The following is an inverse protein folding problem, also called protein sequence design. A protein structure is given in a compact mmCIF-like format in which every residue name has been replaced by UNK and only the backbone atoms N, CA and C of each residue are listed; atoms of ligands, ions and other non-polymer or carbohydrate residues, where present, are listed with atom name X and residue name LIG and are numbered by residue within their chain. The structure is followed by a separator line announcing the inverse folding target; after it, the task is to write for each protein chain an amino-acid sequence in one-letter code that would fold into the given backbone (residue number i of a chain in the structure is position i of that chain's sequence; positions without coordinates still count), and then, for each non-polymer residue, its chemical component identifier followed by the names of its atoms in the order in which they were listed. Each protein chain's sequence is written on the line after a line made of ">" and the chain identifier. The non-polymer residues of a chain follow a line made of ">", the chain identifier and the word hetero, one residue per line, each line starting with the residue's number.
data_IF_322331634488
#
_entry.id   IF_322331634488
#
_cell.length_a   1.000
_cell.length_b   1.000
_cell.length_c   1.000
_cell.angle_alpha   90.00
_cell.angle_beta   90.00
_cell.angle_gamma   90.00
#
_symmetry.space_group_name_H-M   'P 1'
#
loop_
_entity.id
_entity.type
_entity.pdbx_description
1 polymer ?
#
# COMPACT_ATOMS: atom_id res chain seq x y z
N UNK A 1 27.38 -12.02 4.27
CA UNK A 1 26.62 -10.97 4.79
C UNK A 1 25.15 -11.33 4.53
N UNK A 2 24.56 -11.64 3.67
CA UNK A 2 23.34 -11.59 3.36
C UNK A 2 22.53 -12.76 4.45
N UNK A 3 22.83 -13.92 4.61
CA UNK A 3 22.88 -14.91 4.87
C UNK A 3 22.85 -14.86 6.49
N UNK A 4 23.65 -14.28 7.37
CA UNK A 4 23.50 -13.58 8.74
C UNK A 4 21.71 -12.53 8.78
N UNK A 5 22.02 -12.24 7.84
CA UNK A 5 20.67 -11.69 8.02
C UNK A 5 18.57 -12.08 7.69
N UNK A 6 18.99 -13.32 7.47
CA UNK A 6 18.02 -13.77 7.46
C UNK A 6 17.14 -13.95 8.89
N UNK A 7 17.72 -14.28 9.63
CA UNK A 7 16.57 -13.51 11.28
C UNK A 7 15.89 -12.19 10.96
N UNK A 8 17.17 -11.54 11.06
CA UNK A 8 16.04 -9.81 10.89
C UNK A 8 15.27 -9.93 9.99
N UNK A 9 15.35 -10.64 8.62
CA UNK A 9 14.37 -10.59 7.72
C UNK A 9 13.12 -10.93 8.44
N UNK A 10 13.20 -12.09 8.44
CA UNK A 10 12.10 -13.27 9.27
C UNK A 10 11.22 -12.07 10.25
N UNK A 11 11.94 -11.83 11.41
CA UNK A 11 11.50 -10.85 12.43
C UNK A 11 11.00 -9.23 11.97
N UNK A 12 11.33 -8.85 10.74
CA UNK A 12 11.05 -7.75 10.62
C UNK A 12 9.42 -7.97 9.77
N UNK A 13 9.25 -9.13 8.82
CA UNK A 13 8.52 -9.44 8.20
C UNK A 13 6.91 -9.64 9.19
N UNK A 14 7.47 -10.34 10.27
CA UNK A 14 6.59 -11.16 11.19
C UNK A 14 6.06 -9.62 12.04
N UNK A 15 6.71 -8.89 12.21
CA UNK A 15 6.31 -7.34 13.13
C UNK A 15 6.12 -6.39 12.01
N UNK A 16 6.16 -6.29 10.94
CA UNK A 16 5.28 -5.74 9.85
C UNK A 16 3.92 -6.16 9.93
N UNK A 17 3.72 -7.77 9.83
CA UNK A 17 2.12 -7.72 9.95
C UNK A 17 1.61 -7.87 10.84
N UNK A 18 2.13 -8.10 11.86
CA UNK A 18 1.54 -7.83 13.40
C UNK A 18 1.04 -6.26 13.54
N UNK A 19 1.99 -5.36 13.16
CA UNK A 19 1.56 -3.76 12.90
C UNK A 19 0.75 -3.17 11.82
N UNK A 20 0.66 -3.86 10.58
CA UNK A 20 -0.01 -3.52 9.96
C UNK A 20 -2.09 -4.72 10.17
N UNK A 21 -1.69 -5.70 10.67
CA UNK A 21 -2.87 -6.19 11.49
C UNK A 21 -3.65 -5.15 12.55
N UNK A 22 -2.91 -4.96 13.40
CA UNK A 22 -3.47 -3.89 14.27
C UNK A 22 -3.70 -3.03 13.66
N UNK A 23 -3.28 -2.11 12.83
CA UNK A 23 -4.08 -0.46 12.42
C UNK A 23 -5.13 -1.37 12.02
N UNK A 24 -5.43 -2.43 11.49
CA UNK A 24 -7.03 -2.85 10.46
C UNK A 24 -7.51 -3.16 11.54
N UNK A 25 -7.17 -4.07 12.25
CA UNK A 25 -8.27 -5.38 12.57
C UNK A 25 -8.74 -4.67 14.17
N UNK A 26 -7.38 -3.87 15.07
CA UNK A 26 -7.85 -4.13 16.59
C UNK A 26 -8.17 -2.32 16.64
N UNK A 27 -7.41 -1.39 16.01
CA UNK A 27 -7.19 -0.17 15.94
C UNK A 27 -8.32 0.75 15.36
N UNK A 28 -8.45 -0.13 14.36
CA UNK A 28 -9.43 0.56 13.17
C UNK A 28 -9.18 1.75 12.76
N UNK A 29 -8.11 1.97 12.49
CA UNK A 29 -7.44 3.34 11.79
C UNK A 29 -7.95 3.50 10.12
N UNK A 30 -8.18 2.53 9.51
CA UNK A 30 -8.98 2.66 8.50
C UNK A 30 -10.28 2.78 7.87
N UNK A 31 -11.04 2.81 9.41
CA UNK A 31 -12.34 2.34 9.32
C UNK A 31 -13.11 3.28 8.57
N UNK A 32 -12.52 5.01 8.25
CA UNK A 32 -13.15 5.90 7.35
C UNK A 32 -12.24 6.09 6.23
N UNK A 33 -11.66 5.35 5.84
CA UNK A 33 -10.53 5.19 4.29
C UNK A 33 -11.78 4.78 3.41
N UNK A 34 -12.77 3.92 3.77
CA UNK A 34 -14.24 3.45 3.11
C UNK A 34 -15.47 3.74 3.58
N UNK A 35 -16.40 4.49 2.48
CA UNK A 35 -17.72 4.85 3.75
C UNK A 35 -19.07 4.18 2.16
N UNK A 36 -19.76 3.73 3.59
CA UNK A 36 -20.93 3.11 2.81
C UNK A 36 -21.86 4.19 2.22
N UNK A 37 -22.49 4.05 1.31
CA UNK A 37 -23.44 4.87 0.32
C UNK A 37 -24.37 4.67 1.22
N UNK A 38 -25.44 5.73 1.49
CA UNK A 38 -26.71 5.93 1.55
C UNK A 38 -27.95 4.78 0.95
N UNK A 39 -27.64 5.31 -0.46
CA UNK A 39 -28.91 4.18 -1.27
C UNK A 39 -27.77 3.36 -1.46
N UNK A 40 -27.45 2.44 -1.00
CA UNK A 40 -26.44 1.28 -1.33
C UNK A 40 -27.17 0.35 -2.16
N UNK A 41 -28.62 -0.03 -1.66
CA UNK A 41 -29.20 -1.18 -2.56
C UNK A 41 -29.62 -0.54 -3.53
N UNK A 42 -30.21 0.79 -3.97
CA UNK A 42 -30.35 1.31 -5.13
C UNK A 42 -28.89 1.17 -6.11
N UNK A 43 -27.88 1.54 -5.70
CA UNK A 43 -26.61 1.41 -6.20
C UNK A 43 -26.15 -0.06 -6.80
N UNK A 44 -26.50 -0.79 -5.70
CA UNK A 44 -26.43 -2.30 -6.52
C UNK A 44 -27.22 -3.27 -7.43
N UNK A 45 -28.32 -2.67 -7.05
CA UNK A 45 -29.63 -3.11 -7.87
C UNK A 45 -29.08 -2.74 -9.89
N UNK A 46 -28.95 -1.51 -9.69
CA UNK A 46 -28.38 -0.81 -11.01
C UNK A 46 -26.78 -1.56 -11.44
N UNK A 47 -25.81 -1.66 -10.71
CA UNK A 47 -25.45 -2.10 -11.06
C UNK A 47 -25.33 -3.57 -11.81
N UNK A 48 -26.29 -4.47 -10.89
CA UNK A 48 -26.08 -5.69 -11.30
C UNK A 48 -27.43 -5.68 -12.71
N UNK A 49 -28.15 -4.98 -12.91
CA UNK A 49 -29.14 -4.63 -14.26
C UNK A 49 -28.18 -4.11 -14.97
N UNK A 50 -27.17 -3.24 -15.04
CA UNK A 50 -26.38 -2.85 -16.42
C UNK A 50 -24.98 -4.19 -16.86
N UNK A 51 -24.81 -5.63 -15.55
CA UNK A 51 -24.12 -6.69 -15.36
C UNK A 51 -22.55 -5.90 -15.26
N UNK A 52 -22.70 -4.89 -14.55
CA UNK A 52 -21.01 -4.39 -14.74
C UNK A 52 -20.11 -5.49 -14.04
N UNK A 53 -19.07 -5.61 -15.33
CA UNK A 53 -18.26 -7.09 -14.84
C UNK A 53 -16.77 -6.21 -13.54
N UNK A 54 -16.06 -7.59 -12.86
CA UNK A 54 -14.99 -7.09 -12.43
C UNK A 54 -13.84 -6.22 -13.24
N UNK A 55 -13.41 -4.70 -12.87
CA UNK A 55 -12.62 -3.97 -13.55
C UNK A 55 -12.45 -2.87 -12.72
N UNK A 56 -11.82 -1.78 -13.09
CA UNK A 56 -11.25 -0.90 -12.98
C UNK A 56 -12.12 0.31 -13.95
N UNK A 57 -12.84 0.76 -13.79
CA UNK A 57 -13.62 2.27 -14.05
C UNK A 57 -13.37 2.95 -13.99
N UNK A 58 -13.18 4.58 -14.99
CA UNK A 58 -13.37 6.03 -14.70
C UNK A 58 -14.62 6.35 -15.43
N UNK A 59 -15.24 7.08 -14.20
CA UNK A 59 -16.39 7.93 -14.78
C UNK A 59 -16.53 9.48 -14.52
N UNK A 60 -16.88 10.63 -15.58
CA UNK A 60 -16.66 9.63 -17.13
C UNK A 60 -15.81 9.23 -17.73
N UNK A 61 -16.12 8.12 -18.50
CA UNK A 61 -14.71 7.33 -19.00
C UNK A 61 -15.21 7.96 -20.55
N UNK A 62 -13.65 7.61 -21.23
CA UNK A 62 -13.91 8.04 -22.70
C UNK A 62 -12.77 6.56 -23.43
N UNK A 63 -13.51 6.20 -24.76
CA UNK A 63 -12.54 5.15 -25.05
C UNK A 63 -10.79 6.06 -26.20
N UNK A 64 -11.48 6.90 -26.10
CA UNK A 64 -9.56 8.12 -27.38
C UNK A 64 -9.44 9.29 -26.60
N UNK A 65 -8.74 9.91 -27.36
CA UNK A 65 -8.46 11.11 -26.86
C UNK A 65 -9.58 11.77 -27.55
N UNK A 66 -9.69 11.94 -28.78
CA UNK A 66 -10.42 12.70 -29.39
C UNK A 66 -12.17 12.22 -28.58
N UNK A 67 -12.57 10.98 -28.40
CA UNK A 67 -13.88 11.07 -27.69
C UNK A 67 -13.58 12.13 -26.45
N UNK A 68 -12.56 12.46 -25.53
CA UNK A 68 -12.22 13.11 -24.88
C UNK A 68 -12.46 14.78 -25.21
N UNK A 69 -12.31 14.97 -26.09
CA UNK A 69 -11.90 16.49 -26.97
C UNK A 69 -13.79 16.64 -27.01
N UNK A 70 -14.54 16.14 -27.32
CA UNK A 70 -15.65 15.86 -27.62
C UNK A 70 -16.66 16.60 -26.74
N UNK A 71 -17.72 17.10 -27.44
CA UNK A 71 -18.76 18.12 -26.54
C UNK A 71 -19.23 17.75 -25.44
N UNK A 72 -19.59 16.20 -26.01
CA UNK A 72 -20.61 15.19 -25.33
C UNK A 72 -19.53 15.04 -23.93
N UNK A 73 -18.19 14.54 -23.79
CA UNK A 73 -17.76 14.28 -23.14
C UNK A 73 -17.42 15.51 -22.27
N UNK A 74 -17.36 16.80 -22.73
CA UNK A 74 -17.12 17.44 -21.63
C UNK A 74 -18.23 18.37 -21.11
N UNK A 75 -19.31 18.27 -21.57
CA UNK A 75 -20.55 17.94 -20.53
C UNK A 75 -20.51 17.27 -19.68
N UNK A 76 -20.53 15.90 -19.93
CA UNK A 76 -20.48 14.98 -18.55
C UNK A 76 -19.55 14.98 -17.88
N UNK A 77 -18.41 15.81 -18.07
CA UNK A 77 -17.10 16.09 -17.29
C UNK A 77 -17.77 17.10 -16.05
N UNK A 78 -18.07 18.13 -16.67
CA UNK A 78 -18.39 19.71 -16.23
C UNK A 78 -19.71 19.28 -15.37
N UNK A 79 -20.56 18.91 -15.74
CA UNK A 79 -21.90 18.07 -15.05
C UNK A 79 -21.45 16.91 -13.30
N UNK A 80 -20.65 16.44 -13.37
CA UNK A 80 -20.33 15.14 -12.92
C UNK A 80 -20.84 14.40 -12.47
N UNK A 81 -21.25 13.46 -11.50
CA UNK A 81 -19.94 12.89 -10.67
C UNK A 81 -18.73 12.68 -11.59
N UNK A 82 -17.04 12.87 -11.25
CA UNK A 82 -16.23 12.72 -11.83
C UNK A 82 -15.36 11.76 -10.40
N UNK A 83 -15.20 10.20 -10.88
CA UNK A 83 -14.58 9.84 -10.01
C UNK A 83 -13.81 7.97 -10.80
N UNK A 84 -13.40 7.37 -10.00
CA UNK A 84 -13.00 6.33 -10.07
C UNK A 84 -13.84 5.11 -9.41
N UNK A 85 -14.11 3.59 -10.07
CA UNK A 85 -14.37 2.27 -9.22
C UNK A 85 -14.37 1.36 -9.61
N UNK A 86 -13.32 0.79 -8.80
CA UNK A 86 -13.05 -0.87 -8.62
C UNK A 86 -14.55 -1.57 -8.43
N UNK A 87 -14.75 -2.62 -9.25
CA UNK A 87 -15.40 -3.82 -8.84
C UNK A 87 -14.65 -5.07 -9.14
N UNK A 88 -14.17 -5.61 -7.73
CA UNK A 88 -13.66 -6.73 -6.83
C UNK A 88 -14.29 -8.18 -7.08
N UNK A 89 -13.51 -9.18 -7.39
CA UNK A 89 -14.74 -10.65 -6.85
C UNK A 89 -14.40 -10.91 -5.30
N UNK A 90 -15.59 -12.22 -5.23
CA UNK A 90 -15.20 -11.95 -3.13
C UNK A 90 -14.26 -12.49 -3.12
N UNK A 91 -13.89 -11.84 -2.42
CA UNK A 91 -12.45 -11.38 -1.59
C UNK A 91 -11.98 -12.65 -0.44
N UNK A 92 -10.66 -13.27 -0.63
CA UNK A 92 -10.26 -14.70 0.28
C UNK A 92 -9.71 -14.10 1.15
N UNK A 93 -10.17 -13.63 2.60
CA UNK A 93 -9.12 -13.42 3.66
C UNK A 93 -7.99 -13.75 3.89
N UNK A 94 -7.59 -15.16 3.86
CA UNK A 94 -6.48 -16.00 4.00
C UNK A 94 -6.16 -15.86 3.02
N UNK A 95 -6.20 -15.93 1.99
CA UNK A 95 -5.62 -15.86 0.73
C UNK A 95 -4.51 -14.04 1.13
N UNK A 96 -5.30 -13.08 0.99
CA UNK A 96 -4.58 -11.68 1.51
C UNK A 96 -4.00 -11.42 2.39
N UNK A 97 -3.78 -11.86 3.16
CA UNK A 97 -3.05 -12.02 4.66
C UNK A 97 -1.74 -12.73 4.13
N UNK A 98 -1.87 -14.37 3.85
CA UNK A 98 -0.53 -15.32 3.66
C UNK A 98 -0.19 -13.80 2.20
N UNK A 99 -0.35 -13.36 1.33
CA UNK A 99 0.03 -12.63 0.19
C UNK A 99 0.97 -11.23 1.37
N UNK A 100 -0.05 -10.52 1.91
CA UNK A 100 0.51 -9.79 2.56
C UNK A 100 1.64 -9.85 3.54
N UNK A 101 1.89 -11.41 4.27
CA UNK A 101 3.20 -11.80 4.86
C UNK A 101 4.21 -11.98 3.88
N UNK A 102 3.78 -12.05 2.93
CA UNK A 102 4.89 -13.20 2.09
C UNK A 102 5.57 -11.66 1.05
N UNK A 103 4.24 -10.42 1.05
CA UNK A 103 5.15 -9.23 0.31
C UNK A 103 6.09 -8.70 1.62
N UNK A 104 5.70 -8.89 2.85
CA UNK A 104 6.58 -7.81 3.86
C UNK A 104 7.89 -8.79 4.36
N UNK A 105 7.78 -9.92 3.63
CA UNK A 105 8.98 -11.03 3.77
C UNK A 105 9.96 -10.62 2.53
N UNK A 106 9.13 -10.40 1.18
CA UNK A 106 9.99 -9.78 -0.07
C UNK A 106 11.03 -8.50 0.25
N UNK A 107 9.73 -7.41 0.65
CA UNK A 107 10.60 -6.72 1.28
C UNK A 107 11.82 -6.43 1.92
N UNK A 108 11.62 -7.16 3.42
CA UNK A 108 12.75 -7.32 4.46
C UNK A 108 13.68 -7.83 3.65
N UNK A 109 13.32 -8.99 2.76
CA UNK A 109 14.52 -9.57 2.10
C UNK A 109 15.60 -8.49 1.38
N UNK A 110 14.44 -7.77 0.60
CA UNK A 110 15.58 -6.75 -0.65
C UNK A 110 15.88 -5.68 0.15
N UNK A 111 15.43 -5.16 1.23
CA UNK A 111 15.91 -3.94 2.21
C UNK A 111 17.32 -4.76 2.41
N UNK A 112 17.57 -5.84 3.18
CA UNK A 112 18.69 -6.70 3.99
C UNK A 112 20.13 -6.39 2.61
N UNK A 113 19.29 -6.99 1.30
CA UNK A 113 20.16 -6.85 0.28
C UNK A 113 20.89 -5.83 0.28
N UNK A 114 19.76 -4.46 -0.35
CA UNK A 114 20.30 -3.66 0.02
C UNK A 114 21.03 -2.94 0.63
N UNK A 115 21.36 -2.97 1.39
CA UNK A 115 21.70 -2.66 2.83
C UNK A 115 23.60 -3.42 3.00
N UNK A 116 23.30 -4.62 2.32
CA UNK A 116 24.64 -5.60 2.05
C UNK A 116 25.60 -4.86 0.89
N UNK A 117 25.04 -3.80 0.19
CA UNK A 117 25.61 -3.02 -0.93
C UNK A 117 26.51 -1.78 -0.67
N UNK A 118 26.41 -1.74 0.66
CA UNK A 118 26.22 -0.35 0.89
C UNK A 118 26.73 0.17 2.17
N UNK A 119 26.71 -0.65 3.40
CA UNK A 119 26.76 -0.96 4.72
C UNK A 119 27.92 -1.78 4.88
N UNK A 120 29.10 -2.07 5.59
CA UNK A 120 29.92 -2.99 5.85
C UNK A 120 29.62 -3.43 6.97
N UNK A 121 30.45 -5.20 7.30
CA UNK A 121 30.09 -5.46 8.65
C UNK A 121 30.62 -4.80 9.95
N UNK A 122 29.48 -4.57 11.47
CA UNK A 122 30.33 -4.01 12.50
C UNK A 122 29.99 -2.14 12.58
N UNK A 123 29.24 -2.38 11.87
CA UNK A 123 28.55 -1.00 11.21
C UNK A 123 27.43 -0.39 12.92
N UNK A 124 27.58 0.76 13.23
CA UNK A 124 27.02 1.45 14.46
C UNK A 124 25.54 1.64 14.32
N UNK A 125 24.85 0.92 15.12
CA UNK A 125 23.29 1.26 14.99
C UNK A 125 22.71 2.75 14.22
N UNK A 126 22.84 3.54 14.67
CA UNK A 126 22.27 4.73 14.19
C UNK A 126 22.64 4.72 12.53
N UNK A 127 23.89 3.89 11.82
CA UNK A 127 24.06 4.31 10.45
C UNK A 127 22.93 3.28 10.11
N UNK A 128 22.78 2.16 10.08
CA UNK A 128 21.89 1.00 9.57
C UNK A 128 20.48 1.73 9.75
N UNK A 129 19.99 2.16 10.98
CA UNK A 129 18.76 2.54 11.27
C UNK A 129 18.67 3.56 10.35
N UNK A 130 19.25 4.10 9.88
CA UNK A 130 18.54 5.77 9.14
C UNK A 130 18.83 5.16 7.63
N UNK A 131 19.76 4.00 7.10
CA UNK A 131 19.78 4.07 5.80
C UNK A 131 18.71 2.72 5.70
N UNK A 132 18.29 2.10 6.81
CA UNK A 132 16.88 0.64 6.81
C UNK A 132 15.72 1.73 6.69
N UNK A 133 15.39 2.79 7.58
CA UNK A 133 14.34 3.29 7.71
C UNK A 133 14.26 4.13 6.54
N UNK A 134 14.87 4.54 5.57
CA UNK A 134 14.92 5.75 4.27
C UNK A 134 14.65 5.00 3.48
N UNK A 135 15.06 3.85 3.42
CA UNK A 135 14.88 3.06 2.40
C UNK A 135 13.69 1.90 2.21
N UNK A 136 13.25 1.96 3.90
CA UNK A 136 12.17 1.48 3.93
C UNK A 136 10.91 2.34 4.04
N UNK A 137 10.82 3.85 4.26
CA UNK A 137 9.89 5.01 3.85
C UNK A 137 9.64 5.03 2.86
N UNK A 138 10.95 4.71 1.67
CA UNK A 138 10.47 5.26 0.34
C UNK A 138 9.66 3.86 -0.25
N UNK A 139 10.18 2.79 -0.40
CA UNK A 139 9.31 1.65 -0.08
C UNK A 139 8.05 1.58 -0.25
N UNK A 140 7.69 1.77 1.47
CA UNK A 140 6.01 1.90 1.73
C UNK A 140 5.30 3.18 1.54
N UNK A 141 6.06 3.97 1.29
CA UNK A 141 5.22 5.44 1.10
C UNK A 141 4.79 5.95 -0.35
N UNK A 142 5.93 5.65 -1.44
CA UNK A 142 6.11 5.93 -2.56
C UNK A 142 4.51 6.16 -3.59
N UNK A 143 4.66 5.07 -3.68
CA UNK A 143 3.41 4.75 -4.74
C UNK A 143 1.89 4.95 -4.02
N UNK A 144 1.99 5.29 -2.66
CA UNK A 144 0.35 5.67 -2.13
C UNK A 144 0.52 7.24 -2.28
N UNK A 145 1.95 7.92 -2.43
CA UNK A 145 1.25 9.67 -2.14
C UNK A 145 0.57 9.92 -3.83
N UNK A 146 2.03 9.12 -4.57
CA UNK A 146 1.30 9.30 -6.03
C UNK A 146 0.23 8.65 -6.63
N UNK A 147 -0.30 7.84 -5.73
CA UNK A 147 -2.16 7.65 -6.37
C UNK A 147 -2.31 7.90 -5.85
N UNK A 148 -2.80 8.66 -4.58
CA UNK A 148 -3.42 9.52 -3.85
C UNK A 148 -3.73 11.32 -5.09
N UNK A 149 -2.31 11.83 -5.21
CA UNK A 149 -2.50 12.43 -5.91
C UNK A 149 -3.70 12.26 -7.33
N UNK A 150 -3.61 11.49 -8.20
CA UNK A 150 -4.56 10.95 -8.97
C UNK A 150 -5.77 10.67 -8.80
N UNK A 151 -5.63 9.48 -7.44
CA UNK A 151 -7.29 9.26 -7.48
C UNK A 151 -7.71 9.62 -5.95
N UNK A 152 -7.85 10.59 -5.41
CA UNK A 152 -8.31 11.39 -4.17
C UNK A 152 -8.06 9.86 -3.48
N UNK A 153 -7.70 8.84 -2.67
CA UNK A 153 -7.57 8.49 -2.03
C UNK A 153 -7.28 8.68 -0.28
N UNK A 154 -8.14 8.85 0.81
CA UNK A 154 -7.57 9.11 1.87
C UNK A 154 -6.16 7.96 2.39
N UNK A 155 -5.20 8.93 2.61
CA UNK A 155 -3.82 8.67 2.41
C UNK A 155 -3.14 8.86 4.26
N UNK A 156 -4.26 9.50 4.93
CA UNK A 156 -3.33 10.06 6.19
C UNK A 156 -2.72 9.06 6.99
N UNK A 157 -3.69 7.85 7.20
CA UNK A 157 -2.89 6.60 8.20
C UNK A 157 -1.97 5.77 7.62
N UNK A 158 -2.66 5.71 6.07
CA UNK A 158 -1.47 5.49 4.87
C UNK A 158 0.23 5.84 5.31
N UNK A 159 0.01 7.33 5.44
CA UNK A 159 1.61 7.65 5.57
C UNK A 159 2.00 7.43 7.60
N UNK A 160 1.01 7.49 8.20
CA UNK A 160 1.52 6.84 9.36
C UNK A 160 2.11 5.56 9.63
N UNK A 161 1.31 4.49 8.79
CA UNK A 161 2.14 3.43 8.88
C UNK A 161 2.98 2.75 8.29
N UNK A 162 3.68 3.66 6.97
CA UNK A 162 4.75 3.48 6.08
C UNK A 162 6.18 4.37 7.03
N UNK A 163 5.80 5.40 8.12
CA UNK A 163 6.80 5.59 8.60
C UNK A 163 6.73 4.77 9.94
N UNK A 164 5.99 4.02 10.35
CA UNK A 164 6.10 3.37 11.47
C UNK A 164 7.00 1.89 10.73
N UNK A 165 6.49 1.57 9.69
CA UNK A 165 6.93 0.12 9.35
C UNK A 165 8.20 0.24 8.93
N UNK A 166 8.86 1.27 8.62
CA UNK A 166 10.42 2.46 8.19
C UNK A 166 10.81 2.17 9.60
N UNK A 167 10.32 2.97 10.46
CA UNK A 167 10.85 2.38 11.99
C UNK A 167 11.27 1.05 12.78
N UNK A 168 9.98 0.16 12.30
CA UNK A 168 10.45 -1.22 12.80
C UNK A 168 11.51 -1.72 12.14
N UNK A 169 11.57 -2.26 10.85
CA UNK A 169 12.67 -2.27 9.82
C UNK A 169 14.49 -1.62 10.13
N UNK A 170 14.14 -0.17 10.69
CA UNK A 170 15.53 -0.23 10.60
C UNK A 170 15.97 -0.31 12.10
N UNK A 171 14.69 -0.24 13.22
CA UNK A 171 15.24 -0.84 14.62
C UNK A 171 15.81 -2.13 14.39
N UNK A 172 14.96 -3.23 13.69
CA UNK A 172 15.23 -4.70 14.03
C UNK A 172 16.76 -4.71 12.99
N UNK A 173 16.69 -4.16 11.95
CA UNK A 173 18.19 -4.23 11.28
C UNK A 173 19.40 -3.72 12.52
N UNK A 174 18.81 -2.16 12.67
CA UNK A 174 20.02 -1.81 13.85
C UNK A 174 20.71 -2.49 14.63
N UNK A 175 19.59 -3.32 15.41
CA UNK A 175 19.60 -4.15 16.37
C UNK A 175 20.71 -5.34 16.33
N UNK A 176 20.33 -6.14 14.89
CA UNK A 176 20.92 -7.21 14.46
C UNK A 176 21.95 -7.19 13.37
N UNK A 177 22.26 -5.72 13.74
CA UNK A 177 23.46 -5.96 12.56
C UNK A 177 24.70 -6.78 12.38
N UNK A 178 25.31 -7.66 11.35
CA UNK A 178 26.20 -8.96 11.86
C UNK A 178 27.77 -7.64 12.27
N UNK A 179 27.96 -8.19 13.37
CA UNK A 179 29.32 -7.81 13.95
C UNK A 179 30.48 -7.56 12.79
N UNK A 180 31.74 -7.07 13.11
CA UNK A 180 32.78 -7.21 12.51
C UNK A 180 33.68 -8.38 12.27
#
# INVERSE_FOLDING_TARGET
>A
MLTSLLLPVLLSAIALFFASFLSWMVVQLHKDDWKKMEQEDEFLKAMQDLNVPVGSYMFPGCQSSDEMKSKEYQEKWNTGPCGVMTVYPKVNMGKNLGLTFVFFLVISFSLAYLATLAIPPGAEFMTVFRFMSTAGLLTFLAATIQHAIWFHNRITVHIIESIAYAAIVGTIFGLMWPAA
#
